data_IF_334563152844
#
_entry.id   IF_334563152844
#
_cell.length_a   1.000
_cell.length_b   1.000
_cell.length_c   1.000
_cell.angle_alpha   90.00
_cell.angle_beta   90.00
_cell.angle_gamma   90.00
#
_symmetry.space_group_name_H-M   'P 1'
#
loop_
_entity.id
_entity.type
_entity.pdbx_description
1 polymer ?
#
# COMPACT_ATOMS: atom_id res chain seq x y z
N UNK A 1 -3.96 -23.53 7.01
CA UNK A 1 -3.09 -22.32 8.20
C UNK A 1 -1.66 -23.12 8.26
N UNK A 2 -0.59 -22.52 8.37
CA UNK A 2 0.99 -22.53 8.15
C UNK A 2 1.22 -22.31 9.62
N UNK A 3 1.03 -23.29 10.67
CA UNK A 3 1.41 -23.60 12.01
C UNK A 3 3.02 -23.89 12.36
N UNK A 4 3.69 -22.89 12.63
CA UNK A 4 5.26 -22.80 12.48
C UNK A 4 5.38 -23.04 13.87
N UNK A 5 4.46 -23.05 14.86
CA UNK A 5 4.92 -23.23 15.99
C UNK A 5 4.08 -23.92 17.18
N UNK A 6 3.37 -24.99 16.48
CA UNK A 6 3.13 -26.09 16.73
C UNK A 6 1.18 -25.92 18.01
N UNK A 7 0.87 -24.85 17.45
CA UNK A 7 0.17 -24.14 18.34
C UNK A 7 -1.44 -24.57 18.03
N UNK A 8 -1.50 -25.60 16.81
CA UNK A 8 -2.97 -25.81 16.79
C UNK A 8 -3.13 -27.30 17.42
N UNK A 9 -1.75 -27.82 17.72
CA UNK A 9 -2.05 -28.88 18.65
C UNK A 9 -2.68 -29.00 20.34
N UNK A 10 -2.90 -27.50 20.59
CA UNK A 10 -3.55 -26.80 21.38
C UNK A 10 -5.03 -26.71 21.48
N UNK A 11 -5.11 -26.61 19.91
CA UNK A 11 -6.59 -26.08 19.65
C UNK A 11 -7.49 -27.18 20.03
N UNK A 12 -9.09 -27.30 20.36
CA UNK A 12 -9.75 -28.53 20.38
C UNK A 12 -10.07 -28.56 18.91
N UNK A 13 -10.49 -29.61 18.70
CA UNK A 13 -10.79 -29.97 16.82
C UNK A 13 -11.73 -29.34 16.46
N UNK A 14 -12.83 -28.94 16.82
CA UNK A 14 -14.16 -28.21 16.51
C UNK A 14 -13.44 -27.17 15.91
N UNK A 15 -12.63 -26.60 16.26
CA UNK A 15 -12.04 -24.89 15.97
C UNK A 15 -10.79 -25.15 14.67
N UNK A 16 -10.01 -26.38 14.78
CA UNK A 16 -8.97 -26.60 13.79
C UNK A 16 -9.54 -26.20 12.51
N UNK A 17 -8.47 -25.86 11.99
CA UNK A 17 -8.65 -25.76 10.04
C UNK A 17 -8.01 -26.92 9.09
N UNK A 18 -7.38 -26.81 8.11
CA UNK A 18 -6.16 -27.36 7.46
C UNK A 18 -5.36 -26.64 8.05
N UNK A 19 -4.28 -27.29 8.34
CA UNK A 19 -3.03 -26.36 8.28
C UNK A 19 -2.15 -27.59 7.83
N UNK A 20 -0.65 -27.10 7.93
CA UNK A 20 0.90 -27.71 7.95
C UNK A 20 1.93 -27.21 8.94
N UNK A 21 2.46 -28.23 9.06
CA UNK A 21 3.27 -27.79 10.29
C UNK A 21 4.97 -28.16 9.69
N UNK A 22 5.36 -27.22 8.84
CA UNK A 22 6.80 -27.48 8.15
C UNK A 22 7.98 -27.02 9.77
N UNK A 23 9.13 -28.22 9.27
CA UNK A 23 10.02 -27.64 10.66
C UNK A 23 11.05 -27.66 9.66
N UNK A 24 11.03 -27.13 8.36
CA UNK A 24 12.26 -26.22 7.81
C UNK A 24 11.51 -25.28 6.88
N UNK A 25 12.10 -24.48 6.61
CA UNK A 25 11.58 -23.04 5.50
C UNK A 25 11.66 -23.65 3.93
N UNK A 26 12.56 -24.29 3.71
CA UNK A 26 12.55 -25.71 2.83
C UNK A 26 11.53 -26.30 2.64
N UNK A 27 10.62 -26.93 3.20
CA UNK A 27 9.68 -27.74 3.44
C UNK A 27 8.42 -26.59 2.88
N UNK A 28 8.44 -25.28 4.02
CA UNK A 28 7.77 -24.64 3.92
C UNK A 28 6.76 -24.03 2.28
N UNK A 29 8.40 -24.20 1.66
CA UNK A 29 8.17 -23.48 0.07
C UNK A 29 7.89 -24.49 -0.64
N UNK A 30 8.19 -26.16 -0.36
CA UNK A 30 7.56 -27.25 -0.86
C UNK A 30 6.04 -27.00 -1.34
N UNK A 31 5.42 -27.29 -0.04
CA UNK A 31 3.82 -27.02 0.23
C UNK A 31 3.82 -26.05 -0.17
N UNK A 32 3.99 -24.46 -0.39
CA UNK A 32 3.26 -23.62 -0.84
C UNK A 32 3.56 -23.63 -2.42
N UNK A 33 2.93 -24.07 -3.25
CA UNK A 33 2.82 -24.26 -4.76
C UNK A 33 1.09 -24.41 -4.73
N UNK A 34 1.24 -23.29 -6.27
CA UNK A 34 -0.13 -23.22 -6.31
C UNK A 34 -1.57 -24.61 -6.83
N UNK A 35 -0.71 -25.48 -7.10
CA UNK A 35 -1.73 -26.87 -6.74
C UNK A 35 -2.39 -27.27 -5.37
N UNK A 36 -1.28 -26.97 -4.69
CA UNK A 36 -2.03 -27.61 -2.77
C UNK A 36 -2.74 -26.40 -2.33
N UNK A 37 -2.97 -25.02 -3.22
CA UNK A 37 -3.69 -23.78 -2.73
C UNK A 37 -5.10 -23.88 -3.31
N UNK A 38 -5.39 -24.49 -4.02
CA UNK A 38 -6.29 -23.97 -5.23
C UNK A 38 -7.82 -23.86 -4.66
N UNK A 39 -8.20 -24.38 -3.11
CA UNK A 39 -8.84 -24.15 -2.54
C UNK A 39 -9.19 -23.13 -1.65
N UNK A 40 -8.16 -22.53 -1.27
CA UNK A 40 -7.51 -21.61 -0.23
C UNK A 40 -7.51 -20.38 -0.72
N UNK A 41 -8.31 -19.19 -0.50
CA UNK A 41 -8.01 -17.98 -1.04
C UNK A 41 -7.18 -17.19 0.35
N UNK A 42 -6.81 -17.30 1.70
CA UNK A 42 -5.99 -17.39 2.56
C UNK A 42 -4.95 -17.86 3.27
N UNK A 43 -3.63 -17.62 3.44
CA UNK A 43 -2.66 -18.00 3.96
C UNK A 43 -2.56 -17.56 5.46
N UNK A 44 -2.89 -18.24 6.44
CA UNK A 44 -2.81 -17.58 7.43
C UNK A 44 -1.26 -18.27 8.48
N UNK A 45 -0.67 -17.46 8.87
CA UNK A 45 1.14 -18.03 9.56
C UNK A 45 0.79 -17.46 11.03
N UNK A 46 0.91 -18.64 10.98
CA UNK A 46 1.21 -18.55 12.94
C UNK A 46 2.32 -19.41 13.75
N UNK A 47 3.18 -18.85 14.38
CA UNK A 47 3.44 -17.28 14.29
C UNK A 47 4.63 -16.28 13.23
N UNK A 48 4.55 -15.54 12.77
CA UNK A 48 5.37 -14.68 11.94
C UNK A 48 6.61 -14.92 12.67
N UNK A 49 6.81 -14.73 14.17
CA UNK A 49 8.10 -14.94 14.73
C UNK A 49 8.96 -16.37 14.35
N UNK A 50 8.13 -17.44 14.39
CA UNK A 50 8.84 -18.30 14.09
C UNK A 50 8.89 -18.58 12.86
N UNK A 51 8.16 -18.23 11.88
CA UNK A 51 8.32 -17.83 10.41
C UNK A 51 9.70 -17.50 10.21
N UNK A 52 10.08 -16.32 11.09
CA UNK A 52 11.66 -15.61 10.58
C UNK A 52 12.45 -16.10 11.34
N UNK A 53 12.04 -16.79 12.52
CA UNK A 53 14.03 -18.30 13.03
C UNK A 53 13.66 -19.00 11.66
N UNK A 54 12.71 -19.83 11.16
CA UNK A 54 13.17 -20.65 10.05
C UNK A 54 13.91 -19.98 8.86
N UNK A 55 13.67 -18.69 8.07
CA UNK A 55 14.21 -18.06 7.49
C UNK A 55 15.74 -17.69 8.08
N UNK A 56 15.98 -17.42 9.36
CA UNK A 56 17.48 -17.51 9.88
C UNK A 56 18.11 -18.45 9.55
N UNK A 57 17.47 -19.59 9.90
CA UNK A 57 18.25 -21.24 9.56
C UNK A 57 18.56 -20.88 8.30
N UNK A 58 17.70 -20.67 7.61
CA UNK A 58 17.57 -20.89 6.06
C UNK A 58 18.88 -20.55 5.16
N UNK A 59 18.97 -18.70 5.56
CA UNK A 59 19.37 -17.75 5.00
C UNK A 59 20.98 -18.28 5.56
N UNK A 60 21.17 -18.94 6.66
CA UNK A 60 22.66 -19.04 7.29
C UNK A 60 23.33 -20.20 6.68
N UNK A 61 22.56 -21.34 6.20
CA UNK A 61 22.37 -22.19 5.21
C UNK A 61 22.88 -22.36 4.35
N UNK A 62 22.25 -20.99 3.36
CA UNK A 62 22.69 -20.40 2.23
C UNK A 62 23.95 -19.68 1.74
N UNK A 63 24.47 -19.03 3.09
CA UNK A 63 25.57 -18.50 3.07
C UNK A 63 26.04 -18.77 4.57
N UNK A 64 27.66 -19.17 5.13
CA UNK A 64 28.00 -18.78 6.53
C UNK A 64 28.03 -17.84 7.05
N UNK A 65 28.51 -16.66 6.28
CA UNK A 65 28.88 -15.32 6.14
C UNK A 65 27.46 -14.10 7.17
N UNK A 66 26.00 -15.22 6.87
CA UNK A 66 24.69 -14.13 7.45
C UNK A 66 24.72 -14.92 9.26
N UNK A 67 25.68 -15.65 9.12
CA UNK A 67 25.21 -16.38 10.98
C UNK A 67 26.80 -15.81 11.49
N UNK A 68 26.66 -15.86 12.65
CA UNK A 68 28.16 -15.92 13.82
C UNK A 68 28.61 -17.20 14.32
N UNK A 69 29.14 -17.48 14.96
CA UNK A 69 30.06 -18.24 15.60
C UNK A 69 29.04 -19.36 16.86
N UNK A 70 27.85 -18.45 16.90
CA UNK A 70 26.85 -19.13 17.88
C UNK A 70 25.78 -19.48 17.19
N UNK A 71 25.75 -19.16 16.16
CA UNK A 71 24.62 -19.37 15.75
C UNK A 71 23.60 -18.47 15.21
N UNK A 72 23.90 -16.83 15.84
CA UNK A 72 22.55 -16.29 15.91
C UNK A 72 23.23 -15.56 14.06
N UNK A 73 22.20 -14.68 14.06
CA UNK A 73 22.33 -13.70 12.72
C UNK A 73 23.68 -12.82 13.11
N UNK A 74 24.30 -12.63 11.72
CA UNK A 74 25.32 -11.45 12.00
C UNK A 74 24.56 -10.34 11.50
N UNK A 75 25.00 -9.27 11.14
CA UNK A 75 23.89 -7.80 10.62
C UNK A 75 23.94 -8.01 9.32
N UNK A 76 24.95 -8.70 8.66
CA UNK A 76 24.27 -9.18 7.20
C UNK A 76 23.14 -9.72 7.03
N UNK A 77 23.04 -10.91 8.14
CA UNK A 77 22.05 -12.13 7.94
C UNK A 77 20.85 -11.29 8.43
N UNK A 78 20.24 -10.54 9.25
CA UNK A 78 19.60 -9.46 9.56
C UNK A 78 19.15 -9.26 8.20
N UNK A 79 19.53 -8.47 7.44
CA UNK A 79 19.40 -7.91 5.75
C UNK A 79 19.10 -8.97 4.80
N UNK A 80 19.43 -10.07 5.04
CA UNK A 80 18.99 -11.52 4.33
C UNK A 80 17.60 -11.84 4.96
N UNK A 81 17.68 -11.77 5.69
CA UNK A 81 16.10 -12.31 6.48
C UNK A 81 15.46 -11.99 6.21
N UNK A 82 15.53 -10.18 6.08
CA UNK A 82 14.67 -9.23 5.28
C UNK A 82 14.02 -9.11 3.79
N UNK A 83 15.16 -9.45 2.97
CA UNK A 83 14.94 -9.46 1.75
C UNK A 83 14.54 -11.07 1.57
N UNK A 84 14.08 -12.34 1.95
CA UNK A 84 13.90 -13.47 1.86
C UNK A 84 12.31 -13.38 2.57
N UNK A 85 11.96 -12.75 3.63
CA UNK A 85 10.52 -11.95 3.70
C UNK A 85 9.75 -11.82 2.86
N UNK A 86 10.21 -10.26 2.54
CA UNK A 86 9.87 -9.63 1.31
C UNK A 86 9.48 -11.02 -0.24
N UNK A 87 10.47 -11.32 -0.74
CA UNK A 87 10.32 -12.40 -1.62
C UNK A 87 9.26 -13.62 -1.45
N UNK A 88 9.12 -13.84 0.20
CA UNK A 88 7.86 -14.28 0.76
C UNK A 88 6.80 -14.04 -0.23
N UNK A 89 6.52 -12.63 0.79
CA UNK A 89 5.49 -12.28 0.69
C UNK A 89 4.39 -11.73 -0.84
N UNK A 90 6.28 -11.55 -1.54
CA UNK A 90 6.08 -11.24 -2.87
C UNK A 90 5.65 -12.28 -3.57
N UNK A 91 5.91 -13.50 -3.06
CA UNK A 91 5.45 -15.01 -3.68
C UNK A 91 4.11 -15.50 -3.79
N UNK A 92 3.41 -14.96 -1.81
CA UNK A 92 2.00 -15.20 -1.94
C UNK A 92 1.47 -14.76 -2.22
N UNK A 93 1.49 -13.15 -2.53
CA UNK A 93 1.00 -12.12 -2.74
C UNK A 93 0.75 -12.11 -4.78
N UNK A 94 1.82 -12.14 -5.30
CA UNK A 94 1.78 -11.98 -6.97
C UNK A 94 1.86 -13.22 -7.61
N UNK A 95 2.38 -14.60 -6.92
CA UNK A 95 2.42 -15.76 -7.48
C UNK A 95 1.07 -16.60 -7.50
N UNK A 96 0.80 -16.49 -6.24
CA UNK A 96 0.17 -17.65 -5.67
C UNK A 96 -1.19 -16.83 -5.41
N UNK A 97 -1.52 -15.07 -5.37
CA UNK A 97 -2.72 -14.83 -5.59
C UNK A 97 -3.36 -14.98 -4.54
N UNK A 98 -2.43 -15.01 -2.97
CA UNK A 98 -3.44 -14.99 -1.95
C UNK A 98 -3.50 -13.97 -1.34
N UNK A 99 -4.75 -14.06 -0.20
CA UNK A 99 -4.32 -13.16 1.21
C UNK A 99 -3.25 -13.78 2.41
N UNK A 100 -2.64 -12.64 2.77
CA UNK A 100 -1.61 -13.27 3.68
C UNK A 100 -1.65 -12.41 5.19
N UNK A 101 -2.26 -13.57 5.96
CA UNK A 101 -2.04 -13.02 7.64
C UNK A 101 -1.44 -13.74 8.28
N UNK A 102 -0.28 -12.38 9.05
CA UNK A 102 0.38 -12.94 9.82
C UNK A 102 0.52 -12.76 11.28
N UNK A 103 0.34 -13.26 12.35
CA UNK A 103 0.04 -13.25 13.77
C UNK A 103 1.51 -13.18 14.18
N UNK A 104 1.56 -12.61 15.01
CA UNK A 104 2.94 -11.98 15.95
C UNK A 104 2.18 -11.44 17.22
N UNK A 105 3.42 -12.06 17.98
CA UNK A 105 3.48 -11.73 19.51
C UNK A 105 3.59 -10.16 19.32
N UNK A 106 3.12 -9.73 20.23
CA UNK A 106 3.48 -8.10 20.60
C UNK A 106 4.69 -8.01 22.09
N UNK A 107 5.55 -7.03 22.33
CA UNK A 107 6.41 -6.44 22.89
C UNK A 107 6.18 -5.09 23.46
N UNK A 108 6.26 -4.77 24.52
CA UNK A 108 6.38 -3.70 24.85
C UNK A 108 8.30 -2.91 24.44
N UNK A 109 7.77 -1.58 23.25
CA UNK A 109 9.35 -1.33 22.96
C UNK A 109 9.39 0.43 23.33
N UNK A 110 10.44 1.09 23.91
CA UNK A 110 9.96 2.38 23.75
C UNK A 110 10.16 3.33 22.95
N UNK A 111 9.66 4.04 23.26
CA UNK A 111 8.56 4.95 21.69
C UNK A 111 9.30 6.45 22.78
N UNK A 112 10.83 7.29 22.40
CA UNK A 112 10.52 7.95 23.20
C UNK A 112 10.75 7.83 24.75
N UNK A 113 9.82 8.90 25.20
CA UNK A 113 9.29 8.91 26.91
C UNK A 113 8.26 7.68 27.04
N UNK A 114 7.29 7.22 26.02
CA UNK A 114 6.41 6.67 25.92
C UNK A 114 7.27 4.89 25.58
N UNK A 115 6.28 4.35 26.20
CA UNK A 115 6.36 2.84 25.77
C UNK A 115 4.71 2.38 25.25
N UNK A 116 5.35 1.38 24.14
CA UNK A 116 4.52 1.19 23.16
C UNK A 116 4.64 -0.39 22.73
N UNK A 117 3.22 -1.07 22.52
CA UNK A 117 3.68 -2.42 22.12
C UNK A 117 3.56 -2.51 20.27
N UNK A 118 4.51 -3.47 19.99
CA UNK A 118 5.01 -3.24 18.94
C UNK A 118 4.56 -5.35 18.65
N UNK A 119 5.11 -5.44 16.92
CA UNK A 119 5.40 -6.88 16.76
C UNK A 119 6.47 -7.26 17.54
N UNK A 120 6.66 -8.56 17.62
CA UNK A 120 7.83 -9.41 18.25
C UNK A 120 8.60 -10.15 17.53
N UNK A 121 9.51 -8.55 17.22
CA UNK A 121 10.34 -9.09 15.85
C UNK A 121 11.84 -8.27 16.53
N UNK A 122 13.05 -8.61 16.16
CA UNK A 122 14.26 -8.74 16.42
C UNK A 122 15.00 -7.36 15.25
N UNK A 123 15.65 -6.71 15.83
CA UNK A 123 16.47 -5.08 14.48
C UNK A 123 15.39 -4.76 14.10
N UNK A 124 15.79 -4.77 12.27
CA UNK A 124 15.26 -3.70 11.23
C UNK A 124 14.23 -4.90 10.76
N UNK A 125 14.21 -6.07 10.81
CA UNK A 125 13.17 -6.89 9.94
C UNK A 125 12.00 -6.23 10.69
N UNK A 126 11.99 -6.23 12.05
CA UNK A 126 10.35 -5.33 12.41
C UNK A 126 9.53 -4.34 11.37
N UNK A 127 10.45 -3.94 10.20
CA UNK A 127 9.49 -2.71 10.07
C UNK A 127 9.73 -3.31 8.10
N UNK A 128 10.65 -3.86 7.88
CA UNK A 128 11.03 -4.88 7.26
C UNK A 128 9.26 -6.25 6.58
N UNK A 129 8.73 -6.46 8.00
CA UNK A 129 7.51 -7.14 8.11
C UNK A 129 6.51 -6.26 7.55
N UNK A 130 5.99 -4.89 8.39
CA UNK A 130 5.24 -4.19 9.11
C UNK A 130 4.91 -3.17 7.53
N UNK A 131 5.91 -2.78 6.98
CA UNK A 131 6.03 -1.69 5.64
C UNK A 131 5.09 -2.62 4.58
N UNK A 132 5.40 -3.50 4.02
CA UNK A 132 4.66 -4.15 2.80
C UNK A 132 3.34 -4.50 3.40
N UNK A 133 3.02 -4.96 4.96
CA UNK A 133 1.33 -5.21 4.71
C UNK A 133 0.23 -3.93 5.01
N UNK A 134 -0.90 -4.24 3.76
CA UNK A 134 -1.85 -3.24 3.96
C UNK A 134 -2.30 -2.88 5.37
N UNK A 135 -2.82 -3.60 6.09
CA UNK A 135 -3.36 -3.77 7.31
C UNK A 135 -2.34 -4.32 8.39
N UNK A 136 -2.43 -3.76 10.01
CA UNK A 136 -1.73 -4.01 10.94
C UNK A 136 -2.36 -3.95 12.02
N UNK A 137 -3.77 -4.84 12.50
CA UNK A 137 -4.55 -5.05 13.21
C UNK A 137 -3.39 -5.30 14.79
N UNK A 138 -3.72 -4.28 15.95
CA UNK A 138 -3.41 -5.17 17.52
C UNK A 138 -4.55 -5.63 17.97
N UNK A 139 -4.55 -7.14 18.22
CA UNK A 139 -5.57 -8.17 18.92
C UNK A 139 -5.61 -8.03 20.64
N UNK A 140 -6.55 -7.82 21.34
CA UNK A 140 -6.92 -7.35 22.92
C UNK A 140 -7.78 -8.16 22.92
N UNK A 141 -8.11 -8.40 24.70
CA UNK A 141 -9.42 -8.27 25.27
C UNK A 141 -9.72 -7.96 26.19
N UNK A 142 -10.68 -6.98 26.07
CA UNK A 142 -11.34 -6.04 26.94
C UNK A 142 -12.51 -6.23 27.67
N UNK A 143 -12.57 -6.39 29.02
CA UNK A 143 -13.89 -6.75 29.08
C UNK A 143 -14.54 -7.90 29.08
N UNK A 144 -13.33 -9.03 28.71
CA UNK A 144 -14.29 -10.22 28.40
C UNK A 144 -14.69 -9.99 26.68
N UNK A 145 -14.31 -8.86 25.94
CA UNK A 145 -14.94 -8.99 24.30
C UNK A 145 -13.56 -8.65 23.74
N UNK A 146 -13.04 -9.43 22.88
CA UNK A 146 -12.48 -9.66 21.96
C UNK A 146 -12.47 -8.59 21.15
N UNK A 147 -11.05 -7.72 20.64
CA UNK A 147 -11.44 -6.56 19.60
C UNK A 147 -9.87 -6.71 19.25
N UNK A 148 -10.11 -5.45 18.22
CA UNK A 148 -8.99 -5.58 17.06
C UNK A 148 -8.92 -3.89 16.16
N UNK A 149 -7.79 -3.55 17.32
CA UNK A 149 -7.44 -1.85 16.51
C UNK A 149 -6.80 -1.76 15.48
N UNK A 150 -7.31 -0.92 14.56
CA UNK A 150 -6.38 -0.93 13.26
C UNK A 150 -6.13 0.67 12.93
N UNK A 151 -6.11 1.30 14.26
CA UNK A 151 -5.21 3.12 14.20
C UNK A 151 -4.78 3.01 15.50
N UNK A 152 -3.52 3.13 14.70
CA UNK A 152 -2.33 4.01 15.43
C UNK A 152 -2.54 4.51 16.65
N UNK A 153 -2.17 4.53 17.81
CA UNK A 153 -1.96 5.18 19.26
C UNK A 153 -0.86 5.39 20.15
N UNK A 154 -1.03 5.95 21.23
CA UNK A 154 -0.12 5.97 22.23
C UNK A 154 0.19 4.69 22.65
N UNK A 155 -0.57 3.54 22.74
CA UNK A 155 -0.31 1.94 24.02
C UNK A 155 0.50 1.32 22.71
N UNK A 156 -0.17 1.05 21.45
CA UNK A 156 0.15 0.32 20.28
C UNK A 156 0.34 0.77 19.15
N UNK A 157 1.01 0.34 18.00
CA UNK A 157 1.25 0.21 16.68
C UNK A 157 0.16 -0.53 15.57
N UNK A 158 -0.46 0.37 15.12
CA UNK A 158 -1.63 -0.12 13.78
C UNK A 158 -1.52 0.68 13.01
N UNK A 159 -1.89 -0.13 11.89
CA UNK A 159 -2.30 0.67 10.57
C UNK A 159 -3.36 -0.10 9.68
N UNK A 160 -4.40 0.87 9.05
CA UNK A 160 -5.32 0.88 8.33
C UNK A 160 -5.00 1.70 7.31
N UNK A 161 -5.85 1.11 6.26
CA UNK A 161 -6.00 0.97 5.19
C UNK A 161 -7.41 0.90 4.64
N UNK A 162 -7.71 1.34 2.95
CA UNK A 162 -9.19 1.11 2.45
C UNK A 162 -10.40 0.83 2.97
N UNK A 163 -10.13 2.07 3.59
CA UNK A 163 -11.39 2.46 4.87
C UNK A 163 -11.35 1.87 6.08
N UNK A 164 -10.80 1.08 6.42
CA UNK A 164 -10.86 0.04 7.93
C UNK A 164 -9.87 0.91 8.68
N UNK A 165 -10.42 1.21 9.86
CA UNK A 165 -9.73 1.85 10.76
C UNK A 165 -11.06 1.77 11.84
N UNK A 166 -9.85 2.48 13.50
CA UNK A 166 -10.63 2.00 14.36
C UNK A 166 -10.77 0.92 15.16
N UNK A 167 -11.21 0.50 16.35
CA UNK A 167 -11.47 -0.84 16.88
C UNK A 167 -12.85 -1.44 16.58
N UNK A 168 -12.58 -2.79 16.24
CA UNK A 168 -13.42 -3.83 15.87
C UNK A 168 -13.96 -4.54 16.85
N UNK A 169 -14.38 -5.49 17.48
CA UNK A 169 -15.54 -6.51 17.82
C UNK A 169 -15.12 -7.68 17.30
N UNK A 170 -14.51 -8.71 17.29
CA UNK A 170 -14.64 -9.59 17.21
C UNK A 170 -15.31 -11.16 17.65
N UNK A 171 -16.14 -11.03 16.80
CA UNK A 171 -17.39 -12.12 17.56
C UNK A 171 -16.51 -13.50 18.41
N UNK A 172 -17.54 -13.79 19.28
CA UNK A 172 -17.77 -14.96 19.83
C UNK A 172 -17.78 -16.45 18.71
N UNK A 173 -16.66 -17.24 19.26
CA UNK A 173 -16.86 -18.44 18.22
C UNK A 173 -17.80 -19.20 19.29
N UNK A 174 -18.79 -19.33 18.74
CA UNK A 174 -20.15 -20.34 19.18
C UNK A 174 -20.40 -21.30 18.95
N UNK A 175 -19.29 -22.51 18.50
CA UNK A 175 -18.71 -23.76 17.57
C UNK A 175 -19.48 -23.69 16.09
N UNK A 176 -19.50 -22.65 15.76
CA UNK A 176 -19.65 -22.24 14.22
C UNK A 176 -18.56 -20.88 13.99
N UNK A 177 -18.13 -20.78 12.55
CA UNK A 177 -16.87 -19.76 12.04
C UNK A 177 -18.17 -18.62 11.93
N UNK A 178 -17.22 -17.71 12.84
CA UNK A 178 -18.04 -16.40 12.58
C UNK A 178 -17.58 -15.69 11.52
N UNK A 179 -17.00 -15.67 10.45
CA UNK A 179 -16.90 -15.17 9.17
C UNK A 179 -15.87 -13.85 9.21
N UNK A 180 -15.58 -13.44 10.51
CA UNK A 180 -15.17 -12.05 10.80
C UNK A 180 -14.12 -11.77 9.49
N UNK A 181 -12.84 -12.49 9.27
CA UNK A 181 -11.97 -12.13 8.38
C UNK A 181 -12.64 -12.41 6.91
N UNK A 182 -13.34 -13.13 6.73
CA UNK A 182 -13.72 -13.18 5.40
C UNK A 182 -15.18 -11.71 5.10
N UNK A 183 -15.53 -11.33 6.17
CA UNK A 183 -16.23 -10.16 6.12
C UNK A 183 -15.49 -8.92 5.40
N UNK A 184 -14.63 -8.75 6.56
CA UNK A 184 -13.06 -7.93 6.85
C UNK A 184 -12.24 -7.91 4.89
N UNK A 185 -11.98 -8.63 4.60
CA UNK A 185 -11.74 -8.64 3.65
C UNK A 185 -12.44 -8.24 2.57
N UNK A 186 -14.04 -8.86 2.24
CA UNK A 186 -15.17 -8.46 1.31
C UNK A 186 -14.84 -6.82 1.50
N UNK A 187 -15.42 -6.30 2.57
CA UNK A 187 -15.04 -4.85 3.16
C UNK A 187 -14.29 -3.86 2.67
N UNK A 188 -12.64 -4.37 2.66
CA UNK A 188 -11.51 -3.76 2.15
C UNK A 188 -11.69 -4.00 0.57
N UNK A 189 -12.28 -5.30 -0.05
CA UNK A 189 -12.10 -5.72 -1.90
C UNK A 189 -12.86 -4.60 -2.30
N UNK A 190 -14.65 -4.26 -1.25
CA UNK A 190 -15.80 -3.33 -1.72
C UNK A 190 -15.40 -1.76 -2.08
N UNK A 191 -14.76 -1.67 -0.81
CA UNK A 191 -13.80 -0.12 -0.95
C UNK A 191 -12.70 0.17 -1.84
N UNK A 192 -11.98 -0.77 -2.58
CA UNK A 192 -10.79 -0.58 -3.15
C UNK A 192 -11.46 -0.44 -4.88
N UNK A 193 -12.67 -1.12 -4.86
CA UNK A 193 -13.57 -1.11 -6.17
C UNK A 193 -13.95 0.33 -6.11
N UNK A 194 -14.53 0.66 -4.38
CA UNK A 194 -15.35 1.82 -5.18
C UNK A 194 -14.47 3.53 -5.11
N UNK A 195 -13.63 3.04 -4.45
CA UNK A 195 -11.84 3.98 -4.93
C UNK A 195 -11.44 4.43 -6.11
N UNK A 196 -11.59 2.75 -7.01
CA UNK A 196 -10.74 3.16 -8.56
C UNK A 196 -12.02 3.66 -9.24
N UNK A 197 -13.33 3.73 -9.38
CA UNK A 197 -14.23 4.03 -10.19
C UNK A 197 -14.47 5.07 -9.11
N UNK A 198 -14.22 6.20 -8.34
CA UNK A 198 -13.93 7.39 -8.02
C UNK A 198 -12.89 7.76 -8.69
N UNK A 199 -11.92 7.49 -8.71
CA UNK A 199 -10.54 8.03 -9.48
C UNK A 199 -10.60 7.86 -11.54
N UNK A 200 -11.46 6.64 -11.33
CA UNK A 200 -11.43 6.56 -13.01
C UNK A 200 -12.46 7.94 -13.50
N UNK A 201 -13.37 8.49 -12.92
CA UNK A 201 -14.79 9.47 -12.59
C UNK A 201 -13.92 10.83 -12.70
N UNK A 202 -12.84 11.02 -11.98
CA UNK A 202 -11.68 12.04 -12.12
C UNK A 202 -11.07 11.82 -12.97
N UNK A 203 -10.70 10.95 -13.33
CA UNK A 203 -9.46 11.22 -14.43
C UNK A 203 -10.54 11.28 -15.66
N UNK A 204 -11.89 11.16 -16.23
CA UNK A 204 -12.33 11.26 -16.98
C UNK A 204 -12.84 12.82 -17.25
N UNK A 205 -12.74 13.44 -15.93
CA UNK A 205 -13.64 14.58 -15.99
C UNK A 205 -12.17 15.74 -16.01
N UNK A 206 -10.72 15.05 -15.75
CA UNK A 206 -9.68 15.40 -16.05
C UNK A 206 -9.39 15.72 -17.34
N UNK A 207 -9.26 14.85 -18.24
CA UNK A 207 -8.94 14.68 -19.55
C UNK A 207 -10.46 15.55 -20.21
N UNK A 208 -11.71 15.64 -20.15
CA UNK A 208 -12.74 16.28 -20.96
C UNK A 208 -12.23 18.17 -20.46
N UNK A 209 -11.83 18.06 -19.48
CA UNK A 209 -10.96 19.58 -19.37
C UNK A 209 -10.27 20.07 -20.33
N UNK A 210 -9.36 18.90 -20.07
CA UNK A 210 -8.07 18.94 -20.82
C UNK A 210 -8.50 19.25 -22.71
N UNK A 211 -9.31 18.03 -22.82
CA UNK A 211 -9.93 18.30 -24.25
C UNK A 211 -10.54 19.70 -24.96
N UNK A 212 -11.41 20.07 -23.84
CA UNK A 212 -12.32 21.18 -23.87
C UNK A 212 -11.40 22.13 -24.54
N UNK A 213 -10.25 22.53 -23.88
CA UNK A 213 -9.14 23.76 -23.83
C UNK A 213 -8.57 23.39 -24.88
N UNK A 214 -7.68 22.13 -25.13
CA UNK A 214 -7.07 21.76 -26.45
C UNK A 214 -7.50 22.03 -27.76
N UNK A 215 -9.19 21.61 -27.91
CA UNK A 215 -9.89 21.74 -28.88
C UNK A 215 -9.93 23.40 -28.99
N UNK A 216 -10.27 24.11 -28.31
CA UNK A 216 -10.10 25.71 -28.58
C UNK A 216 -9.19 26.19 -28.51
N UNK A 217 -7.85 25.77 -27.91
CA UNK A 217 -6.62 26.37 -28.24
C UNK A 217 -6.14 26.30 -29.59
N UNK A 218 -6.32 24.95 -30.35
CA UNK A 218 -6.13 25.15 -31.70
C UNK A 218 -6.75 25.86 -32.35
N UNK A 219 -7.81 26.34 -32.24
CA UNK A 219 -8.65 26.98 -33.26
C UNK A 219 -8.05 28.67 -33.33
N UNK A 220 -7.43 28.95 -31.94
CA UNK A 220 -6.60 30.60 -32.21
C UNK A 220 -5.88 30.96 -33.48
N UNK A 221 -6.11 32.06 -33.59
CA UNK A 221 -5.28 33.17 -34.96
C UNK A 221 -5.08 34.12 -34.64
N UNK A 222 -5.73 34.66 -33.78
CA UNK A 222 -5.34 36.08 -33.04
C UNK A 222 -5.26 35.96 -31.48
N UNK A 223 -5.06 37.40 -31.16
CA UNK A 223 -4.40 37.38 -29.67
C UNK A 223 -5.71 37.62 -28.93
N UNK A 224 -6.73 38.50 -29.68
CA UNK A 224 -8.37 38.50 -29.19
C UNK A 224 -8.66 36.59 -28.70
N UNK A 225 -8.66 36.33 -29.69
CA UNK A 225 -9.25 34.54 -29.55
C UNK A 225 -8.30 34.19 -28.16
N UNK A 226 -6.82 34.24 -28.52
CA UNK A 226 -6.34 33.62 -27.48
C UNK A 226 -6.67 34.11 -25.62
N UNK A 227 -6.82 35.49 -25.55
CA UNK A 227 -7.43 35.90 -24.33
C UNK A 227 -9.19 35.65 -23.80
N UNK A 228 -9.56 34.79 -25.01
CA UNK A 228 -11.49 34.31 -25.05
C UNK A 228 -10.92 33.17 -24.00
N UNK A 229 -10.09 32.12 -24.83
CA UNK A 229 -9.28 30.59 -24.27
C UNK A 229 -8.90 31.25 -22.61
N UNK A 230 -8.10 32.22 -22.28
CA UNK A 230 -7.61 32.20 -21.19
C UNK A 230 -8.82 32.48 -20.23
N UNK A 231 -10.15 33.25 -20.25
CA UNK A 231 -11.00 33.43 -19.74
C UNK A 231 -11.88 32.03 -19.13
N UNK A 232 -11.86 31.58 -20.62
CA UNK A 232 -12.31 30.12 -20.57
C UNK A 232 -12.11 29.24 -19.69
N UNK A 233 -10.30 29.21 -19.52
CA UNK A 233 -9.71 28.52 -18.75
C UNK A 233 -10.35 29.10 -16.76
N UNK A 234 -10.30 30.56 -17.16
CA UNK A 234 -10.43 30.93 -15.38
C UNK A 234 -11.56 30.44 -15.13
N UNK A 235 -12.72 30.50 -15.92
CA UNK A 235 -14.09 30.44 -15.61
C UNK A 235 -14.78 28.90 -15.14
N UNK A 236 -13.77 28.10 -15.46
CA UNK A 236 -13.93 27.03 -15.37
C UNK A 236 -13.47 26.24 -14.13
N UNK A 237 -14.38 25.32 -13.89
CA UNK A 237 -14.15 24.41 -12.68
C UNK A 237 -13.10 23.41 -12.60
N UNK A 238 -11.79 23.86 -12.74
CA UNK A 238 -10.62 23.02 -12.50
C UNK A 238 -10.75 21.90 -11.01
N UNK A 239 -10.26 20.81 -11.49
CA UNK A 239 -9.78 19.30 -11.14
C UNK A 239 -8.40 19.22 -10.68
N UNK A 240 -7.77 19.29 -10.03
CA UNK A 240 -6.25 18.59 -9.43
C UNK A 240 -5.07 19.57 -10.37
N UNK A 241 -4.57 19.01 -11.25
CA UNK A 241 -3.71 19.89 -11.84
C UNK A 241 -3.96 21.00 -13.02
N UNK A 242 -5.51 20.42 -13.51
CA UNK A 242 -6.10 20.68 -14.77
C UNK A 242 -5.77 22.12 -15.58
N UNK A 243 -5.82 22.97 -14.43
CA UNK A 243 -5.74 24.87 -14.62
C UNK A 243 -4.10 24.66 -15.11
N UNK A 244 -3.38 24.33 -14.51
CA UNK A 244 -2.34 24.87 -15.16
C UNK A 244 -1.39 23.81 -16.53
N UNK A 245 -2.18 22.95 -16.68
CA UNK A 245 -2.07 21.99 -17.62
C UNK A 245 -2.57 23.12 -18.89
N UNK A 246 -3.85 23.04 -18.81
CA UNK A 246 -4.62 23.81 -19.57
C UNK A 246 -3.81 25.12 -19.76
N UNK A 247 -3.47 26.18 -19.03
CA UNK A 247 -2.44 27.43 -18.97
C UNK A 247 -1.56 27.46 -19.74
N UNK A 248 -0.85 25.78 -19.63
CA UNK A 248 0.78 25.60 -20.31
C UNK A 248 0.42 25.30 -21.70
N UNK A 249 -1.13 24.57 -22.29
CA UNK A 249 -1.18 24.09 -23.52
C UNK A 249 -1.89 25.70 -24.22
N UNK A 250 -2.18 26.81 -23.57
CA UNK A 250 -2.74 27.75 -24.26
C UNK A 250 -1.27 28.79 -24.68
N UNK A 251 -0.27 28.97 -23.28
CA UNK A 251 0.95 29.66 -23.54
C UNK A 251 1.86 28.84 -24.87
N UNK A 252 2.19 27.68 -24.99
CA UNK A 252 2.42 26.70 -25.84
C UNK A 252 2.03 27.10 -27.23
N UNK A 253 1.19 27.28 -27.24
CA UNK A 253 -0.19 27.46 -28.70
C UNK A 253 0.56 29.40 -29.01
N UNK A 254 -0.21 30.11 -27.85
CA UNK A 254 0.49 31.40 -28.31
C UNK A 254 2.10 31.71 -28.47
N UNK A 255 2.97 30.89 -27.79
CA UNK A 255 4.30 30.97 -28.52
C UNK A 255 4.77 30.76 -29.68
N UNK A 256 3.86 29.71 -30.26
CA UNK A 256 3.91 29.38 -31.54
C UNK A 256 3.32 29.91 -32.85
N UNK A 257 2.17 30.91 -32.37
CA UNK A 257 1.88 31.84 -32.92
C UNK A 257 2.09 33.43 -32.89
N UNK A 258 3.46 33.68 -32.25
CA UNK A 258 4.38 34.82 -32.05
C UNK A 258 3.87 35.96 -31.42
N UNK A 259 2.86 35.36 -30.39
CA UNK A 259 2.22 36.04 -29.14
C UNK A 259 3.30 36.34 -28.12
N UNK A 260 2.93 37.49 -27.53
CA UNK A 260 3.61 37.72 -26.29
C UNK A 260 2.53 38.19 -25.04
N UNK A 261 2.93 37.93 -24.07
CA UNK A 261 2.11 38.32 -22.78
C UNK A 261 2.21 39.97 -22.84
N UNK A 262 1.53 40.58 -22.85
CA UNK A 262 1.45 42.22 -22.31
C UNK A 262 1.60 41.74 -20.85
N UNK A 263 2.78 42.35 -19.72
CA UNK A 263 2.26 42.20 -18.15
C UNK A 263 1.39 43.80 -17.43
N UNK A 264 1.81 44.61 -18.48
CA UNK A 264 1.09 45.73 -18.00
C UNK A 264 -0.14 46.27 -18.26
N UNK A 265 -0.68 45.62 -19.52
CA UNK A 265 -2.32 45.73 -20.36
C UNK A 265 -2.91 44.29 -20.03
N UNK A 266 -2.36 43.25 -19.32
CA UNK A 266 -3.02 41.93 -19.19
C UNK A 266 -3.26 41.09 -20.13
N UNK A 267 -2.91 41.35 -21.05
CA UNK A 267 -3.25 40.81 -22.73
C UNK A 267 -2.56 40.10 -23.41
N UNK A 268 -2.90 39.06 -24.51
CA UNK A 268 -1.65 39.13 -25.66
C UNK A 268 -1.44 39.69 -26.59
N UNK A 269 -0.19 39.91 -27.04
CA UNK A 269 -0.14 41.12 -28.16
C UNK A 269 0.53 40.18 -29.23
N UNK A 270 0.95 40.83 -30.75
CA UNK A 270 2.04 39.98 -31.67
C UNK A 270 2.90 40.75 -31.08
N UNK A 271 4.12 39.74 -31.63
CA UNK A 271 5.29 40.22 -31.51
C UNK A 271 5.46 41.31 -32.69
N UNK A 272 5.98 42.61 -32.08
CA UNK A 272 6.39 43.52 -33.03
C UNK A 272 7.87 43.17 -33.69
N UNK A 273 7.96 42.30 -34.85
CA UNK A 273 9.45 42.85 -35.48
C UNK A 273 10.02 43.97 -35.62
N UNK A 274 10.62 44.11 -34.80
CA UNK A 274 11.94 45.35 -34.49
C UNK A 274 12.86 45.44 -35.70
N UNK A 275 11.83 45.54 -37.20
CA UNK A 275 12.28 46.00 -38.82
C UNK A 275 12.30 47.22 -38.41
N UNK A 276 13.07 48.38 -37.53
CA UNK A 276 13.19 49.37 -37.74
C UNK A 276 14.45 49.87 -36.78
N UNK A 277 15.36 49.47 -37.11
CA UNK A 277 16.70 50.10 -36.27
C UNK A 277 18.12 49.79 -37.76
N UNK A 278 17.58 50.71 -38.67
CA UNK A 278 18.97 51.03 -39.97
C UNK A 278 18.47 52.08 -40.52
N UNK A 279 17.94 53.28 -40.58
CA UNK A 279 18.42 54.64 -41.14
C UNK A 279 18.90 55.40 -40.25
#
# INVERSE_FOLDING_TARGET
MIDVDRGTDRVEARYRTDFIQPDTYEELLEDLVPLNLIDYETLVIDTGGQLIKLMSAYVIKQNAKNGQRDGSLSLKGYGAVGREFARFIDYCYYQLNKHVVIVFHAKEEKDGDNTRLRILVEGQTKDNVWQPMDLGGFMEMQNNVRTIGFTNCERYYAKGTHGIHGVLTIPELNGNQNGFLTNLFHQINENIKAEAKEAEKEKKAYQKIINTIKEATEAITTPNEAMEVLDLINNQKHILTSEKECKSILFDKTKELGFKWNKLKGEFVNEVSDDTKSA
#
